data_IF_569637767568
#
_entry.id   IF_569637767568
#
_cell.length_a   1.000
_cell.length_b   1.000
_cell.length_c   1.000
_cell.angle_alpha   90.00
_cell.angle_beta   90.00
_cell.angle_gamma   90.00
#
_symmetry.space_group_name_H-M   'P 1'
#
loop_
_entity.id
_entity.type
_entity.pdbx_description
1 polymer ?
#
# COMPACT_ATOMS: atom_id res chain seq x y z
N UNK A 1 -8.08 -2.11 -29.89
CA UNK A 1 -10.16 -2.29 -29.73
C UNK A 1 -10.11 -3.15 -28.78
N UNK A 2 -11.24 -2.96 -28.06
CA UNK A 2 -11.13 -4.44 -27.33
C UNK A 2 -11.51 -5.84 -28.02
N UNK A 3 -11.21 -6.76 -27.63
CA UNK A 3 -11.29 -8.63 -27.91
C UNK A 3 -12.36 -9.07 -26.90
N UNK A 4 -12.96 -10.11 -27.58
CA UNK A 4 -13.94 -10.72 -26.75
C UNK A 4 -13.56 -11.79 -25.75
N UNK A 5 -13.98 -11.89 -25.24
CA UNK A 5 -13.88 -12.78 -23.66
C UNK A 5 -13.34 -14.21 -24.30
N UNK A 6 -14.46 -14.76 -25.33
CA UNK A 6 -14.59 -16.11 -25.99
C UNK A 6 -13.11 -16.16 -27.02
N UNK A 7 -12.91 -15.06 -27.11
CA UNK A 7 -10.94 -15.32 -27.75
C UNK A 7 -9.74 -15.84 -26.88
N UNK A 8 -10.21 -16.23 -25.82
CA UNK A 8 -9.32 -16.90 -24.65
C UNK A 8 -9.45 -17.89 -24.02
N UNK A 9 -8.67 -19.47 -24.22
CA UNK A 9 -9.39 -20.57 -23.68
C UNK A 9 -8.67 -20.68 -22.29
N UNK A 10 -8.50 -19.72 -21.29
CA UNK A 10 -8.17 -19.59 -19.77
C UNK A 10 -8.37 -17.94 -19.55
N UNK A 11 -9.29 -17.54 -18.59
CA UNK A 11 -9.32 -16.66 -17.89
C UNK A 11 -8.78 -16.70 -16.23
N UNK A 12 -7.60 -16.07 -15.86
CA UNK A 12 -7.37 -16.49 -14.43
C UNK A 12 -7.98 -15.16 -13.68
N UNK A 13 -8.50 -15.23 -12.59
CA UNK A 13 -8.38 -14.04 -11.48
C UNK A 13 -7.54 -13.24 -11.57
N UNK A 14 -7.97 -11.81 -11.93
CA UNK A 14 -6.74 -10.63 -11.48
C UNK A 14 -6.66 -10.81 -9.60
N UNK A 15 -4.88 -11.30 -9.16
CA UNK A 15 -4.68 -10.99 -7.58
C UNK A 15 -3.91 -10.24 -7.93
N UNK A 16 -3.66 -9.28 -6.19
CA UNK A 16 -3.03 -8.34 -6.01
C UNK A 16 -2.08 -9.02 -5.07
N UNK A 17 -0.88 -8.59 -4.53
CA UNK A 17 -0.27 -9.15 -3.30
C UNK A 17 -0.70 -9.17 -1.96
N UNK A 18 -0.77 -9.83 -1.57
CA UNK A 18 -1.23 -9.45 0.33
C UNK A 18 -0.67 -8.75 0.74
N UNK A 19 -0.84 -7.63 2.25
CA UNK A 19 -0.03 -7.05 2.46
C UNK A 19 1.10 -7.68 3.07
N UNK A 20 0.80 -9.02 3.97
CA UNK A 20 1.55 -9.93 4.68
C UNK A 20 2.60 -10.26 4.24
N UNK A 21 2.53 -10.91 2.22
CA UNK A 21 3.52 -10.93 1.88
C UNK A 21 4.67 -10.20 1.89
N UNK A 22 4.42 -8.63 1.35
CA UNK A 22 5.35 -7.68 1.01
C UNK A 22 5.57 -6.94 2.04
N UNK A 23 4.98 -6.79 3.12
CA UNK A 23 5.63 -5.61 4.19
C UNK A 23 6.00 -6.43 5.98
N UNK A 24 6.61 -5.75 6.12
CA UNK A 24 7.21 -6.77 7.77
C UNK A 24 6.60 -6.14 8.75
N UNK A 25 6.23 -6.72 9.82
CA UNK A 25 4.82 -6.52 10.92
C UNK A 25 5.49 -5.39 11.88
N UNK A 26 6.72 -5.29 12.11
CA UNK A 26 7.72 -4.22 12.90
C UNK A 26 7.98 -3.02 12.16
N UNK A 27 7.61 -3.10 11.06
CA UNK A 27 8.07 -1.51 10.15
C UNK A 27 6.66 -1.02 9.52
N UNK A 28 7.06 0.59 9.59
CA UNK A 28 6.08 1.52 8.61
C UNK A 28 6.92 2.17 7.12
N UNK A 29 6.07 2.31 6.77
CA UNK A 29 6.81 2.59 5.30
C UNK A 29 5.34 3.77 4.47
N UNK A 30 6.04 4.69 3.96
CA UNK A 30 5.48 6.12 3.34
C UNK A 30 4.98 5.36 1.99
N UNK A 31 4.15 6.24 1.46
CA UNK A 31 3.21 5.22 -0.22
C UNK A 31 4.72 5.25 -0.73
N UNK A 32 5.95 5.84 -1.03
CA UNK A 32 6.76 5.99 -2.13
C UNK A 32 7.35 4.95 -1.63
N UNK A 33 7.49 4.78 -0.22
CA UNK A 33 8.22 3.30 -0.01
C UNK A 33 7.72 1.99 -0.55
N UNK A 34 6.31 2.11 0.31
CA UNK A 34 5.37 0.72 -0.24
C UNK A 34 5.19 0.68 -1.87
N UNK A 35 5.40 1.55 -2.52
CA UNK A 35 4.82 1.59 -3.97
C UNK A 35 6.50 0.94 -4.72
N UNK A 36 7.51 0.99 -3.74
CA UNK A 36 8.85 0.40 -5.03
C UNK A 36 8.91 -0.82 -3.76
N UNK A 37 8.59 -1.56 -2.84
CA UNK A 37 8.38 -2.95 -2.11
C UNK A 37 7.15 -3.62 -3.57
N UNK A 38 6.19 -3.06 -3.64
CA UNK A 38 5.45 -3.88 -4.88
C UNK A 38 6.34 -3.85 -6.35
N UNK A 39 6.94 -3.46 -6.27
CA UNK A 39 7.61 -3.20 -7.61
C UNK A 39 8.92 -4.49 -7.54
N UNK A 40 8.86 -5.25 -6.26
CA UNK A 40 10.14 -5.67 -5.91
C UNK A 40 11.13 -4.97 -5.51
N UNK A 41 11.56 -3.93 -4.98
CA UNK A 41 12.52 -3.02 -5.12
C UNK A 41 12.69 -2.58 -3.30
N UNK A 42 14.05 -2.52 -3.25
CA UNK A 42 14.34 -1.67 -1.67
C UNK A 42 13.54 -0.77 -1.46
N UNK A 43 12.57 -0.26 -0.66
CA UNK A 43 12.28 1.18 -0.39
C UNK A 43 12.91 2.19 -0.06
N UNK A 44 14.68 2.12 -0.05
CA UNK A 44 15.55 3.14 0.25
C UNK A 44 16.06 3.22 -1.52
N UNK A 45 15.09 2.83 -2.64
CA UNK A 45 15.46 2.65 -4.06
C UNK A 45 15.39 4.37 -4.45
N UNK A 46 16.67 4.93 -5.00
CA UNK A 46 16.36 5.93 -5.55
C UNK A 46 15.64 5.77 -7.15
N UNK A 47 14.36 6.59 -7.16
CA UNK A 47 13.60 6.23 -8.60
C UNK A 47 13.82 7.93 -9.10
N UNK A 48 13.75 8.55 -10.70
CA UNK A 48 13.39 9.17 -11.78
C UNK A 48 11.88 9.68 -10.87
N UNK A 49 11.57 10.96 -10.29
CA UNK A 49 10.20 11.61 -10.45
C UNK A 49 8.99 11.26 -11.19
N UNK A 50 9.06 10.66 -12.10
CA UNK A 50 8.13 10.59 -13.09
C UNK A 50 7.85 8.61 -13.26
N UNK A 51 8.70 8.29 -13.08
CA UNK A 51 8.24 6.94 -12.40
C UNK A 51 8.28 7.20 -11.07
N UNK A 52 8.78 7.69 -9.74
CA UNK A 52 7.99 7.34 -9.08
C UNK A 52 6.40 7.98 -8.34
N UNK A 53 6.20 9.15 -9.33
CA UNK A 53 4.77 9.26 -8.95
C UNK A 53 3.69 8.70 -9.94
N UNK A 54 4.45 7.81 -11.41
CA UNK A 54 3.51 6.52 -11.84
C UNK A 54 3.28 5.32 -10.34
N UNK A 55 4.13 5.06 -10.09
CA UNK A 55 4.20 4.22 -9.02
C UNK A 55 2.95 4.08 -8.00
N UNK A 56 3.16 5.42 -7.47
CA UNK A 56 2.68 5.75 -6.05
C UNK A 56 0.63 5.80 -6.45
N UNK A 57 0.72 6.27 -7.67
CA UNK A 57 -0.75 5.94 -8.49
C UNK A 57 -1.21 4.71 -8.46
N UNK A 58 -0.31 3.71 -9.23
CA UNK A 58 -0.66 2.48 -9.17
C UNK A 58 -1.23 1.50 -7.50
N UNK A 59 -0.01 2.42 -6.53
CA UNK A 59 -0.10 1.90 -4.94
C UNK A 59 -1.19 2.02 -4.02
N UNK A 60 -1.94 3.62 -4.73
CA UNK A 60 -2.96 3.84 -3.90
C UNK A 60 -4.59 3.02 -4.30
N UNK A 61 -4.36 2.38 -5.36
CA UNK A 61 -6.17 1.21 -5.38
C UNK A 61 -5.71 0.18 -4.78
N UNK A 62 -3.99 -0.32 -4.26
CA UNK A 62 -4.09 -1.38 -3.66
C UNK A 62 -4.24 -0.81 -2.04
N UNK A 63 -3.83 -0.41 -1.31
CA UNK A 63 -3.95 0.63 -0.18
C UNK A 63 -5.52 0.58 -0.31
N UNK A 64 -6.44 1.00 -0.91
CA UNK A 64 -7.50 1.31 -0.70
C UNK A 64 -8.24 -0.09 -0.66
N UNK A 65 -8.04 -1.30 -1.34
CA UNK A 65 -8.37 -2.88 -0.93
C UNK A 65 -8.04 -3.12 0.11
N UNK A 66 -6.96 -2.62 0.79
CA UNK A 66 -6.35 -3.81 1.92
C UNK A 66 -6.40 -2.82 3.07
N UNK A 67 -7.12 -1.57 2.72
CA UNK A 67 -7.06 -0.53 4.65
C UNK A 67 -7.94 -1.49 5.94
N UNK A 68 -8.53 -2.46 5.70
CA UNK A 68 -8.98 -3.40 6.68
C UNK A 68 -7.62 -4.21 7.61
N UNK A 69 -6.83 -4.49 7.01
CA UNK A 69 -5.09 -5.10 7.12
C UNK A 69 -4.29 -4.20 7.44
N UNK A 70 -4.64 -2.84 7.27
CA UNK A 70 -2.73 -1.75 7.41
C UNK A 70 -3.61 -1.24 8.80
N UNK A 71 -2.31 0.04 9.24
CA UNK A 71 -2.71 1.15 10.30
C UNK A 71 -1.74 2.00 9.81
N UNK A 72 -2.20 3.71 9.86
CA UNK A 72 -1.72 4.63 9.75
C UNK A 72 -1.05 5.11 10.92
N UNK A 73 -0.20 5.39 11.15
CA UNK A 73 0.70 6.95 12.31
C UNK A 73 -0.24 8.35 12.00
N UNK A 74 0.11 8.77 13.15
CA UNK A 74 -0.59 10.25 13.46
C UNK A 74 0.59 11.05 12.66
N UNK A 75 0.46 11.75 11.47
CA UNK A 75 1.62 12.29 11.07
C UNK A 75 2.39 13.47 11.75
N UNK A 76 3.30 13.81 11.52
CA UNK A 76 4.30 14.59 11.76
C UNK A 76 4.43 15.98 11.23
N UNK A 77 3.10 17.21 11.68
CA UNK A 77 3.16 18.40 10.86
C UNK A 77 2.94 17.99 9.85
N UNK A 78 3.54 18.70 8.86
CA UNK A 78 3.61 18.30 7.30
C UNK A 78 4.15 17.29 6.81
N UNK A 79 4.38 16.79 7.24
CA UNK A 79 5.21 15.22 6.66
C UNK A 79 3.94 14.07 6.75
N UNK A 80 4.35 13.59 5.72
CA UNK A 80 3.14 12.02 5.22
C UNK A 80 3.41 11.31 6.56
N UNK A 81 1.76 10.59 6.53
CA UNK A 81 1.94 9.37 7.03
C UNK A 81 2.57 7.98 6.93
N UNK A 82 3.10 7.05 7.94
CA UNK A 82 3.53 6.09 7.75
C UNK A 82 2.12 4.74 7.71
N UNK A 83 2.34 3.97 7.10
CA UNK A 83 1.52 2.51 6.75
C UNK A 83 2.39 1.12 7.28
N UNK A 84 1.16 0.53 7.84
CA UNK A 84 2.29 -1.02 8.49
C UNK A 84 0.98 -1.85 8.55
N UNK A 85 1.27 -3.11 8.77
CA UNK A 85 0.40 -4.47 8.62
C UNK A 85 -0.22 -4.05 10.57
N UNK A 86 -1.43 -4.17 10.44
CA UNK A 86 -2.04 -4.40 11.70
C UNK A 86 -1.61 -5.77 12.42
N UNK A 87 -1.06 -5.73 13.76
CA UNK A 87 -0.52 -6.82 14.24
C UNK A 87 -0.97 -6.90 15.73
N UNK A 88 -0.87 -8.14 15.98
CA UNK A 88 -1.46 -8.34 17.25
C UNK A 88 -0.19 -7.86 18.43
N UNK A 89 1.35 -7.85 18.19
CA UNK A 89 2.49 -7.73 18.94
C UNK A 89 2.12 -5.94 19.46
N UNK A 90 1.48 -5.24 18.12
CA UNK A 90 1.26 -3.72 18.55
C UNK A 90 0.10 -3.60 17.97
N UNK A 91 -1.19 -3.76 18.13
CA UNK A 91 -2.65 -3.70 17.65
C UNK A 91 -3.02 -1.56 17.35
N UNK A 92 -3.74 -1.88 16.42
CA UNK A 92 -4.23 0.07 16.50
C UNK A 92 -4.46 0.27 17.71
N UNK A 93 -4.10 1.44 18.06
CA UNK A 93 -4.89 2.46 18.88
C UNK A 93 -5.94 2.73 18.44
N UNK A 94 -7.34 3.04 19.40
CA UNK A 94 -8.57 3.76 19.24
C UNK A 94 -8.51 5.13 19.10
N UNK A 95 -9.38 5.26 17.98
CA UNK A 95 -9.85 6.61 17.43
C UNK A 95 -9.94 7.65 18.29
N UNK A 96 -9.24 8.81 18.79
CA UNK A 96 -10.05 9.63 20.46
C UNK A 96 -11.27 10.25 19.65
N UNK A 97 -11.96 10.61 20.30
CA UNK A 97 -13.52 11.18 19.83
C UNK A 97 -13.17 12.76 19.96
N UNK A 98 -12.52 13.43 19.92
CA UNK A 98 -11.97 14.26 19.60
C UNK A 98 -10.99 14.82 18.15
N UNK A 99 -11.06 13.49 17.46
CA UNK A 99 -9.75 13.65 16.43
C UNK A 99 -10.52 14.10 14.98
N UNK A 100 -12.23 14.51 14.87
CA UNK A 100 -12.23 15.01 14.16
C UNK A 100 -12.77 16.37 14.50
N UNK A 101 -12.78 16.97 15.49
CA UNK A 101 -12.60 18.77 15.75
C UNK A 101 -11.72 19.63 15.66
#
# INVERSE_FOLDING_TARGET
>A
MPKSKDEFDTLYPYQLYEPEEILEEDLMYTVPEMSRVLQGLDPETELDAETEDRIVVWTVPWLMAHADELVINDPEGDEPGYFGLKSQSRPADEIPEDADE
#
